data_IF_054199286353
#
_entry.id   IF_054199286353
#
_cell.length_a   1.000
_cell.length_b   1.000
_cell.length_c   1.000
_cell.angle_alpha   90.00
_cell.angle_beta   90.00
_cell.angle_gamma   90.00
#
_symmetry.space_group_name_H-M   'P 1'
#
loop_
_entity.id
_entity.type
_entity.pdbx_description
1 polymer ?
#
# COMPACT_ATOMS: atom_id res chain seq x y z
N UNK A 1 2.01 -23.29 19.94
CA UNK A 1 2.23 -22.14 19.44
C UNK A 1 2.92 -21.41 20.88
N UNK A 2 3.79 -20.73 20.70
CA UNK A 2 4.99 -20.10 21.86
C UNK A 2 3.71 -18.97 22.02
N UNK A 3 3.42 -18.38 23.46
CA UNK A 3 2.84 -17.66 23.20
C UNK A 3 3.61 -16.10 24.20
N UNK A 4 4.91 -16.35 24.45
CA UNK A 4 5.67 -15.88 25.18
C UNK A 4 6.75 -15.19 24.46
N UNK A 5 7.14 -15.73 23.13
CA UNK A 5 7.99 -15.03 22.35
C UNK A 5 7.41 -14.56 20.65
N UNK A 6 7.45 -13.20 20.39
CA UNK A 6 7.02 -12.94 18.53
C UNK A 6 8.09 -13.24 17.99
N UNK A 7 8.31 -13.61 17.02
CA UNK A 7 8.44 -14.16 15.86
C UNK A 7 9.75 -12.98 15.34
N UNK A 8 10.82 -13.22 15.21
CA UNK A 8 11.87 -12.08 15.14
C UNK A 8 11.60 -12.01 13.59
N UNK A 9 11.67 -10.38 13.76
CA UNK A 9 11.51 -9.38 11.94
C UNK A 9 12.36 -9.75 11.45
N UNK A 10 12.42 -10.76 10.26
CA UNK A 10 13.60 -11.12 8.93
C UNK A 10 13.65 -9.98 8.41
N UNK A 11 15.18 -9.72 7.95
CA UNK A 11 15.17 -8.67 7.69
C UNK A 11 15.28 -8.72 6.14
N UNK A 12 14.37 -7.68 5.39
CA UNK A 12 14.33 -7.66 3.94
C UNK A 12 15.50 -7.58 3.06
N UNK A 13 15.77 -8.21 2.24
CA UNK A 13 16.61 -8.34 0.92
C UNK A 13 16.32 -7.36 0.03
N UNK A 14 16.95 -6.00 -0.23
CA UNK A 14 17.13 -5.28 -1.36
C UNK A 14 16.95 -5.86 -2.85
N UNK A 15 15.99 -5.27 -3.29
CA UNK A 15 15.58 -5.43 -4.58
C UNK A 15 17.35 -4.99 -5.64
N UNK A 16 17.68 -6.17 -6.67
CA UNK A 16 19.21 -5.74 -6.99
C UNK A 16 18.99 -4.93 -7.85
N UNK A 17 18.38 -4.56 -8.34
CA UNK A 17 17.96 -3.57 -10.00
C UNK A 17 17.75 -2.38 -8.98
N UNK A 18 16.92 -2.28 -8.00
CA UNK A 18 16.68 -0.58 -7.85
C UNK A 18 17.01 -0.35 -6.22
N UNK A 19 17.54 -0.88 -5.37
CA UNK A 19 18.17 -0.71 -4.36
C UNK A 19 17.09 -0.39 -3.23
N UNK A 20 15.82 -0.41 -3.83
CA UNK A 20 14.64 -0.49 -2.76
C UNK A 20 14.13 -2.05 -2.12
N UNK A 21 13.67 -1.34 -0.41
CA UNK A 21 13.22 -2.13 0.29
C UNK A 21 11.36 -2.65 -0.13
N UNK A 22 11.02 -1.73 -0.83
CA UNK A 22 9.51 -1.44 -1.02
C UNK A 22 9.22 -2.29 -2.49
N UNK A 23 9.88 -2.34 -3.13
CA UNK A 23 9.89 -2.91 -4.64
C UNK A 23 10.05 -4.68 -4.15
N UNK A 24 10.64 -5.45 -3.53
CA UNK A 24 10.38 -6.64 -2.65
C UNK A 24 9.23 -6.81 -1.99
N UNK A 25 9.10 -5.71 -0.77
CA UNK A 25 7.57 -6.40 -0.37
C UNK A 25 6.33 -6.33 -1.51
N UNK A 26 5.91 -5.65 -2.67
CA UNK A 26 5.44 -4.99 -3.85
C UNK A 26 5.45 -6.55 -4.44
N UNK A 27 6.56 -7.17 -5.35
CA UNK A 27 6.55 -8.26 -5.52
C UNK A 27 5.62 -9.49 -4.84
N UNK A 28 6.22 -9.43 -3.66
CA UNK A 28 5.57 -10.97 -2.43
C UNK A 28 4.16 -10.77 -2.51
N UNK A 29 3.55 -9.14 -2.72
CA UNK A 29 2.06 -9.09 -2.22
C UNK A 29 1.50 -9.10 -3.69
N UNK A 30 2.05 -9.00 -4.48
CA UNK A 30 1.71 -9.12 -5.76
C UNK A 30 1.56 -10.98 -6.12
N UNK A 31 2.32 -11.66 -5.74
CA UNK A 31 2.57 -13.06 -6.39
C UNK A 31 1.57 -14.00 -5.45
N UNK A 32 0.76 -14.62 -6.60
CA UNK A 32 -0.35 -15.43 -6.06
C UNK A 32 1.00 -17.10 -6.40
N UNK A 33 0.78 -17.84 -5.55
CA UNK A 33 0.84 -19.76 -5.48
C UNK A 33 2.31 -19.70 -5.58
N UNK A 34 2.82 -18.82 -4.85
CA UNK A 34 4.65 -18.92 -5.09
C UNK A 34 5.03 -18.56 -6.40
N UNK A 35 4.51 -18.16 -7.07
CA UNK A 35 4.86 -17.86 -8.49
C UNK A 35 5.65 -16.49 -8.78
N UNK A 36 7.08 -16.63 -7.64
CA UNK A 36 7.42 -15.24 -7.94
C UNK A 36 7.90 -14.84 -8.91
N UNK A 37 8.49 -15.57 -9.78
CA UNK A 37 9.47 -14.71 -11.13
C UNK A 37 8.25 -13.91 -11.93
N UNK A 38 7.34 -15.00 -12.07
CA UNK A 38 5.93 -14.08 -12.50
C UNK A 38 5.94 -12.63 -12.15
N UNK A 39 5.59 -12.65 -10.73
CA UNK A 39 5.64 -11.45 -9.93
C UNK A 39 6.77 -10.53 -10.24
N UNK A 40 7.85 -10.57 -10.51
CA UNK A 40 9.02 -10.04 -10.46
C UNK A 40 8.75 -9.14 -12.03
N UNK A 41 8.77 -10.12 -13.10
CA UNK A 41 8.37 -9.75 -14.51
C UNK A 41 7.75 -8.92 -14.35
N UNK A 42 6.45 -8.87 -13.72
CA UNK A 42 4.90 -8.14 -13.57
C UNK A 42 6.09 -6.69 -13.42
N UNK A 43 6.40 -6.66 -11.97
CA UNK A 43 6.67 -4.61 -11.52
C UNK A 43 7.93 -4.43 -12.16
N UNK A 44 8.59 -5.28 -12.65
CA UNK A 44 10.21 -4.44 -13.63
C UNK A 44 9.41 -3.78 -14.97
N UNK A 45 8.24 -4.72 -15.77
CA UNK A 45 7.60 -4.26 -16.66
C UNK A 45 7.04 -3.14 -16.32
N UNK A 46 6.16 -2.93 -15.34
CA UNK A 46 5.47 -1.91 -15.17
C UNK A 46 6.80 -0.61 -14.65
N UNK A 47 7.89 -0.94 -13.94
CA UNK A 47 8.71 0.37 -13.20
C UNK A 47 9.46 0.19 -15.04
N UNK A 48 9.51 -0.50 -16.25
CA UNK A 48 10.13 0.16 -17.72
C UNK A 48 9.16 1.19 -18.36
N UNK A 49 7.24 0.49 -18.06
CA UNK A 49 6.79 1.41 -18.49
C UNK A 49 6.67 2.88 -17.62
N UNK A 50 6.98 3.17 -17.13
CA UNK A 50 7.30 4.21 -16.04
C UNK A 50 8.58 5.14 -17.04
N UNK A 51 9.55 4.77 -16.81
CA UNK A 51 10.88 4.88 -17.40
C UNK A 51 10.61 5.56 -18.75
N UNK A 52 9.92 5.02 -19.43
CA UNK A 52 9.32 5.01 -21.19
C UNK A 52 8.55 6.34 -21.42
N UNK A 53 8.10 6.69 -20.12
CA UNK A 53 6.73 7.54 -20.17
C UNK A 53 7.14 8.76 -19.40
N UNK A 54 8.18 8.94 -18.38
CA UNK A 54 8.71 10.05 -17.39
C UNK A 54 10.41 10.13 -18.02
N UNK A 55 10.36 11.45 -17.72
CA UNK A 55 12.41 11.64 -17.73
C UNK A 55 12.73 11.56 -16.26
N UNK A 56 11.83 10.76 -14.86
CA UNK A 56 12.11 11.03 -14.01
C UNK A 56 12.65 9.80 -14.24
N UNK A 57 13.69 8.85 -12.77
CA UNK A 57 13.73 7.92 -12.12
C UNK A 57 12.66 6.94 -11.77
N UNK A 58 12.20 6.23 -12.82
CA UNK A 58 11.28 5.23 -12.05
C UNK A 58 10.87 4.76 -10.19
N UNK A 59 11.96 4.64 -9.50
CA UNK A 59 12.16 4.50 -8.34
C UNK A 59 11.56 5.91 -7.38
N UNK A 60 11.62 6.98 -8.20
CA UNK A 60 11.44 8.07 -7.30
C UNK A 60 9.82 8.41 -7.45
N UNK A 61 9.46 7.65 -8.94
CA UNK A 61 8.02 8.17 -8.91
C UNK A 61 7.26 7.00 -8.27
N UNK A 62 7.62 5.68 -8.29
CA UNK A 62 7.28 4.76 -7.73
C UNK A 62 7.24 5.34 -6.11
N UNK A 63 8.14 6.10 -5.44
CA UNK A 63 8.22 5.62 -4.26
C UNK A 63 6.81 7.10 -3.55
N UNK A 64 7.23 8.14 -4.08
CA UNK A 64 6.10 9.71 -4.49
C UNK A 64 4.74 8.84 -4.38
N UNK A 65 4.45 8.28 -5.42
CA UNK A 65 3.28 7.36 -5.61
C UNK A 65 2.59 6.35 -4.00
N UNK A 66 3.56 5.78 -3.20
CA UNK A 66 3.14 5.01 -2.31
C UNK A 66 3.29 6.76 -1.12
N UNK A 67 4.17 7.57 -1.27
CA UNK A 67 3.76 8.53 -0.45
C UNK A 67 2.80 8.87 -0.32
N UNK A 68 1.68 9.41 -1.28
CA UNK A 68 0.66 9.97 -1.54
C UNK A 68 -0.49 8.98 -0.99
N UNK A 69 -0.05 7.52 -1.34
CA UNK A 69 -0.85 6.76 -0.88
C UNK A 69 -1.09 6.50 0.85
N UNK A 70 0.00 6.34 1.54
CA UNK A 70 0.40 6.24 2.79
C UNK A 70 -0.58 6.96 3.88
N UNK A 71 -2.12 6.20 4.54
CA UNK A 71 -2.55 6.85 5.37
C UNK A 71 -2.00 7.13 6.75
N UNK A 72 -2.20 8.47 6.99
CA UNK A 72 -1.92 8.62 8.74
C UNK A 72 -2.67 8.36 9.52
N UNK A 73 -4.03 8.14 9.15
CA UNK A 73 -5.43 7.34 10.21
C UNK A 73 -5.87 6.30 9.87
N UNK A 74 -6.46 5.51 10.75
CA UNK A 74 -7.35 4.37 10.17
C UNK A 74 -8.67 4.59 11.17
N UNK A 75 -9.59 3.78 11.06
CA UNK A 75 -10.49 3.66 12.29
C UNK A 75 -10.38 2.14 12.63
N UNK A 76 -10.56 2.12 13.87
CA UNK A 76 -10.33 0.86 14.81
C UNK A 76 -11.87 0.50 15.03
N UNK A 77 -12.74 -0.74 14.98
CA UNK A 77 -13.70 -1.15 15.78
C UNK A 77 -13.34 -1.61 17.40
N UNK A 78 -13.69 -0.58 18.61
CA UNK A 78 -13.57 -0.62 20.02
C UNK A 78 -15.08 -1.14 20.44
N UNK A 79 -15.17 -2.04 21.24
CA UNK A 79 -16.41 -2.52 21.93
C UNK A 79 -16.29 -2.33 23.42
N UNK A 80 -16.89 -0.64 23.87
CA UNK A 80 -17.27 0.21 25.31
C UNK A 80 -18.58 -0.14 25.75
N UNK A 81 -18.75 -0.83 27.09
CA UNK A 81 -19.98 -0.87 27.54
C UNK A 81 -21.53 -1.45 26.82
N UNK A 82 -20.66 -2.70 25.62
CA UNK A 82 -21.77 -3.03 24.84
C UNK A 82 -21.83 -2.76 23.34
N UNK A 83 -21.45 -1.08 23.24
CA UNK A 83 -21.78 -0.53 21.74
C UNK A 83 -20.38 -1.11 21.04
N UNK A 84 -20.34 -0.84 19.86
CA UNK A 84 -19.26 -0.91 19.00
C UNK A 84 -18.85 0.47 18.73
N UNK A 85 -17.97 1.05 18.88
CA UNK A 85 -17.32 2.62 18.57
C UNK A 85 -15.89 1.90 17.02
N UNK A 86 -16.69 3.05 16.22
CA UNK A 86 -15.29 3.61 15.27
C UNK A 86 -14.15 4.39 15.86
N UNK A 87 -13.23 4.04 16.18
CA UNK A 87 -11.72 4.94 17.05
C UNK A 87 -10.87 5.30 15.90
N UNK A 88 -10.95 6.27 15.55
CA UNK A 88 -9.46 6.82 14.94
C UNK A 88 -8.20 6.62 15.76
N UNK A 89 -6.95 6.02 14.96
CA UNK A 89 -6.06 5.81 15.68
C UNK A 89 -4.82 6.17 14.57
N UNK A 90 -3.89 6.79 15.11
CA UNK A 90 -2.66 7.20 13.97
C UNK A 90 -1.87 5.89 13.29
N UNK A 91 -1.88 5.72 12.38
CA UNK A 91 -1.18 4.52 11.31
C UNK A 91 0.56 4.17 11.67
N UNK A 92 0.90 3.37 12.37
CA UNK A 92 2.78 3.22 12.47
C UNK A 92 2.75 3.55 10.71
N UNK A 93 4.49 3.53 10.70
CA UNK A 93 4.74 4.07 9.51
C UNK A 93 4.80 2.27 8.85
N UNK A 94 5.39 1.33 9.32
CA UNK A 94 5.23 0.33 9.05
C UNK A 94 3.89 -0.22 8.67
N UNK A 95 2.99 -0.11 9.23
CA UNK A 95 1.31 -0.35 9.05
C UNK A 95 1.18 0.14 7.66
N UNK A 96 0.97 1.63 7.85
CA UNK A 96 1.05 2.74 6.43
C UNK A 96 1.71 2.39 5.32
N UNK A 97 2.93 1.70 5.45
CA UNK A 97 3.39 1.33 4.61
C UNK A 97 2.48 0.14 3.29
N UNK A 98 2.28 -1.08 4.57
CA UNK A 98 1.77 -2.10 4.13
C UNK A 98 0.18 -1.95 3.28
N UNK A 99 -0.55 -0.87 4.22
CA UNK A 99 -1.82 -0.53 3.37
C UNK A 99 -1.68 0.09 2.58
N UNK A 100 -0.55 1.14 1.96
CA UNK A 100 -0.41 1.83 0.86
C UNK A 100 -0.07 0.59 -0.28
N UNK A 101 0.73 -0.24 -0.51
CA UNK A 101 1.18 -1.51 -1.33
C UNK A 101 -0.14 -2.25 -0.98
N UNK A 102 -0.99 -2.46 -0.69
CA UNK A 102 -2.25 -3.59 -0.41
C UNK A 102 -3.53 -3.26 -1.48
N UNK A 103 -3.72 -1.51 -0.87
CA UNK A 103 -4.65 -0.54 -2.19
C UNK A 103 -4.61 -0.48 -3.20
N UNK A 104 -2.97 -0.14 -3.46
CA UNK A 104 -2.09 0.28 -4.60
C UNK A 104 -2.67 -1.36 -5.56
N UNK A 105 -2.43 -2.34 -5.23
CA UNK A 105 -2.27 -3.92 -5.79
C UNK A 105 -4.38 -4.37 -5.63
N UNK A 106 -5.33 -3.72 -4.89
CA UNK A 106 -6.51 -3.67 -5.16
C UNK A 106 -6.82 -2.89 -5.79
N UNK A 107 -6.40 -1.86 -6.51
CA UNK A 107 -7.06 -0.79 -6.85
C UNK A 107 -6.50 -1.01 -8.34
N UNK A 108 -5.38 -1.65 -8.80
CA UNK A 108 -4.86 -1.98 -9.78
C UNK A 108 -5.72 -3.39 -10.64
N UNK A 109 -6.06 -4.15 -9.74
CA UNK A 109 -6.76 -5.34 -9.57
C UNK A 109 -8.16 -4.69 -10.35
N UNK A 110 -9.21 -3.79 -9.81
CA UNK A 110 -10.27 -3.65 -10.31
C UNK A 110 -10.07 -3.13 -11.66
N UNK A 111 -8.60 -2.40 -12.36
CA UNK A 111 -8.36 -1.75 -13.59
C UNK A 111 -9.50 -3.06 -15.03
N UNK A 112 -9.89 -2.21 -16.05
CA UNK A 112 -9.87 -3.13 -17.00
C UNK A 112 -8.91 -3.35 -17.86
N UNK A 113 -7.83 -2.81 -17.47
CA UNK A 113 -6.63 -3.35 -18.51
C UNK A 113 -6.09 -4.62 -19.01
N UNK A 114 -5.80 -5.00 -20.18
CA UNK A 114 -5.73 -6.23 -20.40
C UNK A 114 -4.56 -7.42 -19.19
N UNK A 115 -3.12 -6.79 -19.48
CA UNK A 115 -2.17 -7.08 -18.31
C UNK A 115 -2.06 -6.25 -16.82
N UNK A 116 -1.43 -6.88 -15.67
CA UNK A 116 -1.22 -6.77 -14.65
C UNK A 116 -0.66 -5.60 -15.02
N UNK A 117 1.05 -5.55 -15.60
CA UNK A 117 1.83 -4.41 -15.56
C UNK A 117 1.35 -3.43 -15.92
N UNK A 118 0.01 -3.13 -17.07
CA UNK A 118 -0.31 -1.92 -17.02
C UNK A 118 -1.54 -1.35 -16.41
N UNK A 119 -1.85 -2.23 -15.59
CA UNK A 119 -3.09 -2.15 -14.25
C UNK A 119 -2.04 -1.43 -13.69
N UNK A 120 -1.20 -2.18 -12.67
CA UNK A 120 0.04 -1.65 -11.64
C UNK A 120 0.67 -0.16 -12.62
N UNK A 121 1.23 -0.17 -13.89
CA UNK A 121 1.81 0.84 -14.04
C UNK A 121 0.61 2.34 -14.23
N UNK A 122 -0.56 1.97 -14.67
CA UNK A 122 -1.53 2.71 -14.54
C UNK A 122 -1.78 3.59 -13.31
N UNK A 123 -1.88 2.77 -12.20
CA UNK A 123 -2.17 2.85 -10.82
C UNK A 123 -1.30 3.51 -10.10
N UNK A 124 0.18 3.34 -10.34
CA UNK A 124 1.20 3.87 -10.07
C UNK A 124 1.52 5.36 -10.21
N UNK A 125 1.38 5.76 -11.63
CA UNK A 125 1.07 7.06 -12.30
C UNK A 125 -0.20 7.86 -12.40
N UNK A 126 -0.97 7.10 -11.97
CA UNK A 126 -2.30 8.14 -11.24
C UNK A 126 -2.03 8.45 -9.84
N UNK A 127 -1.15 7.70 -9.42
CA UNK A 127 -1.33 8.04 -7.79
C UNK A 127 -0.71 9.00 -7.43
N UNK A 128 0.99 9.12 -8.37
CA UNK A 128 2.06 9.90 -8.81
C UNK A 128 1.52 11.33 -8.63
N UNK A 129 0.35 11.50 -9.70
CA UNK A 129 -0.61 12.52 -10.05
C UNK A 129 -1.64 13.10 -9.05
N UNK A 130 -1.55 12.22 -7.81
CA UNK A 130 -3.09 12.43 -6.68
C UNK A 130 -4.22 11.83 -7.26
N UNK A 131 -4.33 10.91 -8.04
CA UNK A 131 -5.79 10.40 -8.43
C UNK A 131 -5.68 8.97 -8.26
N UNK A 132 -6.70 8.52 -9.13
CA UNK A 132 -6.98 7.00 -8.87
C UNK A 132 -7.62 6.28 -8.15
N UNK A 133 -7.95 4.98 -7.81
CA UNK A 133 -8.83 4.73 -7.03
C UNK A 133 -7.90 4.10 -5.41
N UNK A 134 -6.73 4.15 -5.43
CA UNK A 134 -5.79 4.26 -4.36
C UNK A 134 -5.77 5.17 -3.87
N UNK A 135 -5.36 6.61 -4.17
CA UNK A 135 -5.85 7.68 -3.52
C UNK A 135 -7.24 7.80 -2.58
N UNK A 136 -8.29 7.72 -3.56
CA UNK A 136 -9.81 7.98 -2.93
C UNK A 136 -9.75 6.58 -2.34
N UNK A 137 -9.19 5.65 -1.81
CA UNK A 137 -9.27 4.99 -0.47
C UNK A 137 -8.92 5.11 0.73
N UNK A 138 -7.71 6.06 0.23
CA UNK A 138 -6.93 6.74 1.30
C UNK A 138 -7.96 7.88 2.11
N UNK A 139 -8.44 8.87 0.86
CA UNK A 139 -9.10 9.73 1.27
C UNK A 139 -10.77 9.59 2.71
N UNK A 140 -11.22 8.57 1.24
CA UNK A 140 -12.49 7.94 2.50
C UNK A 140 -12.08 7.13 3.56
N UNK A 141 -10.97 6.86 3.77
CA UNK A 141 -10.21 6.29 5.17
C UNK A 141 -10.11 7.47 5.88
N UNK A 142 -9.60 8.92 5.38
CA UNK A 142 -9.44 9.82 6.41
C UNK A 142 -11.00 10.59 7.08
N UNK A 143 -11.22 10.22 5.49
CA UNK A 143 -12.48 11.26 6.13
C UNK A 143 -13.77 10.62 7.00
N UNK A 144 -13.80 9.17 7.07
CA UNK A 144 -14.23 8.20 8.01
C UNK A 144 -13.63 8.27 9.68
N UNK A 145 -12.20 8.59 9.64
CA UNK A 145 -11.95 8.96 10.73
C UNK A 145 -12.16 10.48 10.96
N UNK A 146 -12.10 11.45 10.31
CA UNK A 146 -12.62 12.53 10.72
C UNK A 146 -13.74 12.84 11.39
N UNK A 147 -14.68 12.01 11.20
CA UNK A 147 -16.35 11.89 11.07
C UNK A 147 -16.36 10.77 12.23
N UNK A 148 -15.47 10.36 13.22
CA UNK A 148 -15.68 9.76 14.07
C UNK A 148 -14.57 10.30 15.19
N UNK A 149 -13.99 11.41 14.48
CA UNK A 149 -13.31 12.28 16.01
C UNK A 149 -13.57 11.95 17.32
N UNK A 150 -14.51 12.38 16.92
CA UNK A 150 -15.77 12.33 18.36
C UNK A 150 -15.03 11.18 19.77
N UNK A 151 -15.00 10.18 18.78
CA UNK A 151 -14.72 8.60 19.66
C UNK A 151 -13.48 8.81 20.03
N UNK A 152 -12.32 9.62 20.03
CA UNK A 152 -10.80 9.50 19.58
C UNK A 152 -10.86 9.42 21.38
N UNK A 153 -10.99 9.75 22.20
CA UNK A 153 -11.21 9.60 23.63
C UNK A 153 -11.09 7.88 24.13
N UNK A 154 -11.60 7.24 23.56
CA UNK A 154 -11.96 5.89 23.92
C UNK A 154 -10.46 5.33 23.38
N UNK A 155 -10.01 5.65 22.42
CA UNK A 155 -8.02 5.62 22.55
C UNK A 155 -7.11 5.03 23.94
N UNK A 156 -7.25 3.75 23.92
CA UNK A 156 -6.07 3.62 24.51
C UNK A 156 -5.50 1.87 24.51
#
# INVERSE_FOLDING_TARGET
MSRKRSAPKKNIILDPKYKSAIIPKLINSIMYDGKKTIAEKIVYDAMEKIKTKSKDEPINIFNEAISNIRPTVEVRSRRVGGATYQVPVEVKANRSQALAIRWLIDASRKRKDKKMSDKIFNEIYDAYQSKGSAIKKKEDTHKMAESNKAFAHFRW
#
